data_IF_408722262241
#
_entry.id   IF_408722262241
#
_cell.length_a   1.000
_cell.length_b   1.000
_cell.length_c   1.000
_cell.angle_alpha   90.00
_cell.angle_beta   90.00
_cell.angle_gamma   90.00
#
_symmetry.space_group_name_H-M   'P 1'
#
loop_
_entity.id
_entity.type
_entity.pdbx_description
1 polymer ?
#
# COMPACT_ATOMS: atom_id res chain seq x y z
N UNK A 1 -8.73 4.16 28.36
CA UNK A 1 -9.22 2.87 28.61
C UNK A 1 -8.08 1.78 28.90
N UNK A 2 -7.97 0.95 29.99
CA UNK A 2 -7.48 -0.41 29.70
C UNK A 2 -7.68 -0.88 28.59
N UNK A 3 -6.72 -1.88 27.70
CA UNK A 3 -7.49 -2.87 27.02
C UNK A 3 -8.05 -4.11 27.70
N UNK A 4 -9.15 -4.34 27.06
CA UNK A 4 -9.90 -5.47 27.38
C UNK A 4 -8.82 -6.78 27.46
N UNK A 5 -8.69 -7.66 28.64
CA UNK A 5 -8.01 -8.78 28.78
C UNK A 5 -8.47 -9.41 27.51
N UNK A 6 -7.17 -10.42 27.24
CA UNK A 6 -6.81 -11.36 26.05
C UNK A 6 -7.54 -12.18 25.67
N UNK A 7 -8.35 -12.89 25.15
CA UNK A 7 -9.22 -13.87 25.36
C UNK A 7 -8.03 -14.82 25.72
N UNK A 8 -8.71 -16.57 26.24
CA UNK A 8 -7.34 -17.39 26.46
C UNK A 8 -7.64 -18.67 25.73
N UNK A 9 -8.43 -18.67 24.52
CA UNK A 9 -8.87 -19.30 23.20
C UNK A 9 -9.37 -18.67 22.40
N UNK A 10 -9.51 -18.75 21.16
CA UNK A 10 -9.58 -18.15 19.95
C UNK A 10 -9.41 -19.39 19.07
N UNK A 11 -10.28 -19.32 18.14
CA UNK A 11 -10.33 -20.14 16.72
C UNK A 11 -8.89 -19.87 15.61
N UNK A 12 -8.93 -18.24 15.73
CA UNK A 12 -7.75 -17.69 14.72
C UNK A 12 -6.94 -16.37 15.26
N UNK A 13 -5.61 -16.59 14.88
CA UNK A 13 -4.92 -15.47 15.86
C UNK A 13 -3.98 -14.75 14.28
N UNK A 14 -4.23 -13.61 13.99
CA UNK A 14 -3.58 -12.76 12.89
C UNK A 14 -2.44 -11.91 13.63
N UNK A 15 -0.87 -12.37 13.27
CA UNK A 15 0.04 -11.37 14.38
C UNK A 15 0.32 -10.18 13.03
N UNK A 16 0.30 -8.90 13.11
CA UNK A 16 0.60 -8.07 12.33
C UNK A 16 -0.57 -7.06 12.06
N UNK A 17 -1.03 -6.15 12.42
CA UNK A 17 -2.10 -5.46 11.77
C UNK A 17 -1.63 -4.66 10.47
N UNK A 18 -0.73 -4.99 9.76
CA UNK A 18 0.26 -4.71 8.63
C UNK A 18 -0.73 -4.54 7.45
N UNK A 19 -0.19 -4.47 6.02
CA UNK A 19 -1.02 -4.10 5.07
C UNK A 19 -2.00 -5.41 4.54
N UNK A 20 -1.28 -6.72 4.92
CA UNK A 20 -1.73 -7.50 4.74
C UNK A 20 -2.38 -8.81 6.08
N UNK A 21 -2.10 -8.27 7.05
CA UNK A 21 -2.77 -9.29 8.08
C UNK A 21 -4.09 -8.42 8.92
N UNK A 22 -4.02 -6.79 8.84
CA UNK A 22 -5.80 -5.89 8.54
C UNK A 22 -7.05 -6.29 7.66
N UNK A 23 -6.22 -6.83 6.24
CA UNK A 23 -7.45 -7.00 5.27
C UNK A 23 -7.64 -8.76 5.61
N UNK A 24 -6.76 -9.79 5.68
CA UNK A 24 -7.03 -10.96 6.42
C UNK A 24 -8.03 -10.65 7.23
N UNK A 25 -7.34 -10.33 8.62
CA UNK A 25 -8.50 -10.16 9.77
C UNK A 25 -10.06 -9.83 8.98
N UNK A 26 -10.43 -8.37 8.58
CA UNK A 26 -11.25 -8.34 7.82
C UNK A 26 -12.13 -9.17 7.04
N UNK A 27 -11.37 -10.25 6.24
CA UNK A 27 -12.08 -10.53 5.30
C UNK A 27 -12.45 -11.91 6.11
N UNK A 28 -11.79 -13.02 6.91
CA UNK A 28 -12.24 -13.91 7.83
C UNK A 28 -13.46 -13.64 8.59
N UNK A 29 -13.60 -12.16 8.84
CA UNK A 29 -14.68 -12.22 9.85
C UNK A 29 -15.51 -11.52 9.10
N UNK A 30 -15.81 -10.93 7.68
CA UNK A 30 -16.86 -10.70 6.79
C UNK A 30 -17.91 -11.71 6.42
N UNK A 31 -17.69 -13.16 6.60
CA UNK A 31 -18.63 -13.98 6.19
C UNK A 31 -18.77 -15.28 7.39
N UNK A 32 -18.16 -15.24 8.65
CA UNK A 32 -17.86 -16.18 9.05
C UNK A 32 -18.20 -16.05 10.61
N UNK A 33 -18.72 -16.42 11.64
CA UNK A 33 -19.03 -16.35 12.87
C UNK A 33 -17.66 -16.41 13.40
N UNK A 34 -16.78 -16.49 13.20
CA UNK A 34 -15.39 -16.61 13.34
C UNK A 34 -14.75 -15.39 14.64
N UNK A 35 -14.07 -15.77 15.36
CA UNK A 35 -13.64 -14.82 16.50
C UNK A 35 -11.72 -14.96 15.83
N UNK A 36 -11.62 -13.79 15.48
CA UNK A 36 -10.35 -13.39 15.02
C UNK A 36 -9.26 -12.45 16.32
N UNK A 37 -8.49 -12.74 16.59
CA UNK A 37 -7.22 -11.75 17.48
C UNK A 37 -6.59 -11.71 16.88
N UNK A 38 -6.16 -10.24 16.70
CA UNK A 38 -5.70 -9.54 15.75
C UNK A 38 -4.69 -8.88 16.78
N UNK A 39 -3.45 -8.92 16.58
CA UNK A 39 -2.09 -8.61 17.54
C UNK A 39 -1.36 -7.93 16.78
N UNK A 40 -0.85 -6.70 17.55
CA UNK A 40 -0.14 -5.69 16.67
C UNK A 40 1.12 -5.29 17.29
N UNK A 41 2.58 -4.96 17.43
CA UNK A 41 2.94 -4.33 18.26
C UNK A 41 3.25 -2.99 18.37
N UNK A 42 2.63 -2.09 17.60
CA UNK A 42 2.23 -0.80 17.61
C UNK A 42 1.10 -0.17 17.79
N UNK A 43 1.13 0.90 18.08
CA UNK A 43 -0.13 1.76 18.49
C UNK A 43 -1.17 2.12 17.55
N UNK A 44 -2.37 2.02 18.07
CA UNK A 44 -3.92 1.97 17.13
C UNK A 44 -4.18 3.26 17.34
N UNK A 45 -4.54 3.76 16.10
CA UNK A 45 -5.23 5.41 16.21
C UNK A 45 -7.25 4.91 15.51
N UNK A 46 -7.55 4.43 17.17
CA UNK A 46 -8.84 4.31 15.83
C UNK A 46 -9.97 6.02 15.58
N UNK A 47 -10.71 6.02 14.82
CA UNK A 47 -11.24 7.24 14.14
C UNK A 47 -11.52 8.21 15.30
N UNK A 48 -11.61 8.11 16.38
CA UNK A 48 -11.75 9.54 17.40
C UNK A 48 -10.33 9.99 17.77
N UNK A 49 -9.24 9.04 17.84
CA UNK A 49 -8.23 9.75 17.99
C UNK A 49 -7.65 10.60 17.01
N UNK A 50 -7.05 11.78 16.98
CA UNK A 50 -6.66 12.32 16.13
C UNK A 50 -4.98 11.42 15.74
N UNK A 51 -4.58 11.59 14.38
CA UNK A 51 -3.25 11.14 14.03
C UNK A 51 -2.51 12.10 14.23
N UNK A 52 -1.06 10.95 14.75
CA UNK A 52 -0.17 11.85 14.58
C UNK A 52 0.19 12.83 13.04
N UNK A 53 1.08 13.66 13.28
CA UNK A 53 1.15 14.62 12.26
C UNK A 53 2.19 13.89 11.07
N UNK A 54 2.90 12.91 11.66
CA UNK A 54 3.85 12.00 10.94
C UNK A 54 3.05 10.83 9.86
N UNK A 55 1.64 10.92 10.13
CA UNK A 55 0.80 9.75 9.91
C UNK A 55 -0.22 10.51 8.84
N UNK A 56 -0.17 11.99 8.99
CA UNK A 56 -1.18 12.43 8.14
C UNK A 56 -0.77 12.74 7.26
N UNK A 57 0.38 13.05 6.67
CA UNK A 57 1.05 13.83 5.78
C UNK A 57 1.69 12.51 4.77
N UNK A 58 1.22 12.10 3.89
CA UNK A 58 1.26 10.87 2.59
C UNK A 58 2.30 11.14 1.61
N UNK A 59 3.01 12.41 2.52
CA UNK A 59 3.69 12.92 1.18
C UNK A 59 5.27 12.76 1.39
N UNK A 60 5.15 12.13 2.36
CA UNK A 60 7.02 11.65 3.25
C UNK A 60 6.84 10.09 3.84
N UNK A 61 7.22 9.27 3.55
CA UNK A 61 7.44 8.17 4.81
C UNK A 61 7.64 8.76 6.55
N UNK A 62 7.27 8.03 7.30
CA UNK A 62 7.10 8.13 8.48
C UNK A 62 8.46 7.47 9.07
N UNK A 63 9.42 7.56 9.22
CA UNK A 63 10.71 7.08 9.57
C UNK A 63 11.34 7.27 10.52
N UNK A 64 10.99 7.52 11.99
CA UNK A 64 11.28 7.93 13.12
C UNK A 64 10.39 7.13 14.20
N UNK A 65 9.10 7.61 14.42
CA UNK A 65 8.30 7.52 15.39
C UNK A 65 7.28 5.91 15.34
N UNK A 66 7.02 5.65 13.81
CA UNK A 66 6.17 4.68 13.77
C UNK A 66 6.51 3.50 12.94
N UNK A 67 8.15 3.52 13.03
CA UNK A 67 9.11 2.53 12.46
C UNK A 67 9.63 1.51 13.35
N UNK A 68 10.35 0.69 13.05
CA UNK A 68 10.54 -0.71 13.64
C UNK A 68 12.40 -0.39 13.83
N UNK A 69 12.80 0.71 13.44
CA UNK A 69 14.38 0.80 13.21
C UNK A 69 15.60 -0.02 12.74
N UNK A 70 14.87 -0.71 12.22
CA UNK A 70 15.44 -2.03 10.86
C UNK A 70 16.45 -1.23 10.30
N UNK A 71 17.89 -2.08 10.02
CA UNK A 71 18.67 -1.54 9.28
C UNK A 71 19.41 -2.62 8.58
N UNK A 72 20.07 -2.46 7.68
CA UNK A 72 19.95 -3.65 6.36
C UNK A 72 22.02 -2.95 6.20
N UNK A 73 22.22 -3.74 5.60
CA UNK A 73 23.59 -3.73 5.09
C UNK A 73 23.59 -4.47 3.47
N UNK A 74 23.61 -3.49 2.42
CA UNK A 74 23.51 -4.27 1.26
C UNK A 74 24.99 -4.94 0.90
N UNK A 75 25.27 -6.35 0.72
CA UNK A 75 26.27 -6.88 -0.02
C UNK A 75 27.51 -6.92 0.67
N UNK A 76 28.50 -8.09 0.71
CA UNK A 76 29.70 -8.35 1.03
C UNK A 76 30.69 -7.90 0.09
N UNK A 77 31.74 -7.42 0.19
CA UNK A 77 32.03 -6.68 1.53
C UNK A 77 31.58 -5.25 1.78
N UNK A 78 31.86 -5.26 3.11
CA UNK A 78 30.66 -4.06 3.92
C UNK A 78 31.48 -3.07 3.82
N UNK A 79 31.20 -2.02 2.73
CA UNK A 79 32.24 -1.13 2.01
C UNK A 79 31.01 0.53 2.40
N UNK A 80 29.79 -0.04 2.98
CA UNK A 80 28.68 1.10 3.45
C UNK A 80 28.39 1.11 4.74
N UNK A 81 28.10 2.06 5.26
CA UNK A 81 27.25 2.18 6.29
C UNK A 81 25.95 1.30 6.08
N UNK A 82 25.65 0.71 7.39
CA UNK A 82 24.17 0.38 7.64
C UNK A 82 23.21 1.38 7.05
N UNK A 83 22.10 1.14 5.80
CA UNK A 83 21.24 1.64 5.49
C UNK A 83 19.71 1.31 6.37
N UNK A 84 18.92 2.28 6.54
CA UNK A 84 17.40 2.26 7.45
C UNK A 84 16.94 1.24 6.09
N UNK A 85 15.95 0.43 6.85
CA UNK A 85 15.11 -0.33 6.28
C UNK A 85 13.76 0.17 7.17
N UNK A 86 13.32 1.06 6.31
CA UNK A 86 11.56 0.94 7.13
C UNK A 86 10.66 0.27 7.08
N UNK A 87 9.93 0.36 8.29
CA UNK A 87 8.95 -0.92 7.86
C UNK A 87 7.81 -0.36 9.13
N UNK A 88 7.06 -0.15 8.85
CA UNK A 88 5.99 0.51 9.89
C UNK A 88 5.65 -0.27 11.00
N UNK A 89 5.34 0.48 12.01
CA UNK A 89 5.66 -0.52 13.80
C UNK A 89 3.89 0.01 13.70
N UNK A 90 3.19 0.33 13.50
CA UNK A 90 1.91 0.84 13.87
C UNK A 90 1.11 0.26 12.83
N UNK A 91 -0.30 -0.01 13.31
CA UNK A 91 -1.43 -0.24 12.90
C UNK A 91 -2.02 0.09 11.56
N UNK A 92 -1.95 -1.08 10.59
CA UNK A 92 -2.03 -0.62 8.93
C UNK A 92 -0.51 -0.76 8.50
N UNK A 93 0.68 -1.02 9.50
CA UNK A 93 1.99 -0.88 9.59
C UNK A 93 2.83 -0.57 8.20
N UNK A 94 3.51 -0.86 7.20
CA UNK A 94 4.13 -0.05 5.93
C UNK A 94 3.15 0.95 5.12
N UNK A 95 2.36 0.04 5.16
CA UNK A 95 1.10 1.34 4.31
C UNK A 95 0.00 2.12 5.06
N UNK A 96 0.86 2.44 6.25
CA UNK A 96 0.41 3.98 7.30
C UNK A 96 1.45 4.67 6.96
N UNK A 97 2.57 4.40 7.01
CA UNK A 97 3.83 5.49 6.77
C UNK A 97 4.48 5.80 5.47
N UNK A 98 4.12 4.65 4.30
CA UNK A 98 4.94 5.22 3.09
C UNK A 98 3.99 6.44 2.50
N UNK A 99 4.26 6.94 1.70
CA UNK A 99 4.47 7.47 0.59
C UNK A 99 2.82 7.75 -0.54
N UNK A 100 2.27 6.74 -0.19
CA UNK A 100 0.77 6.28 -0.42
C UNK A 100 0.66 6.33 -2.21
N UNK A 101 1.43 5.83 -2.49
CA UNK A 101 2.09 5.09 -4.17
C UNK A 101 1.12 3.96 -4.26
N UNK A 102 -0.18 4.43 -5.30
CA UNK A 102 -0.78 2.92 -5.84
C UNK A 102 -0.65 2.22 -6.89
N UNK A 103 0.32 2.26 -6.86
CA UNK A 103 0.72 0.91 -8.25
C UNK A 103 0.68 -0.45 -8.05
N UNK A 104 0.00 -1.25 -9.19
CA UNK A 104 -0.01 -2.45 -9.35
C UNK A 104 1.54 -3.26 -9.92
N UNK A 105 1.63 -4.49 -10.03
CA UNK A 105 2.34 -4.90 -10.65
C UNK A 105 1.62 -4.97 -12.49
N UNK A 106 2.79 -4.99 -13.03
CA UNK A 106 1.99 -5.63 -14.60
C UNK A 106 1.50 -6.61 -14.25
N UNK A 107 0.55 -7.49 -15.41
CA UNK A 107 0.20 -8.45 -16.08
C UNK A 107 0.62 -9.64 -15.73
N UNK A 108 1.80 -9.56 -16.36
CA UNK A 108 2.90 -10.59 -16.96
C UNK A 108 3.65 -11.08 -15.78
N UNK A 109 3.90 -10.26 -14.83
CA UNK A 109 4.52 -10.39 -13.18
C UNK A 109 3.93 -11.30 -12.77
N UNK A 110 3.08 -11.40 -12.74
CA UNK A 110 1.46 -11.94 -12.01
C UNK A 110 1.56 -13.65 -12.30
N UNK A 111 1.92 -13.30 -14.21
CA UNK A 111 1.41 -14.58 -14.96
C UNK A 111 2.75 -15.60 -14.79
N UNK A 112 4.15 -14.87 -14.42
CA UNK A 112 6.14 -15.35 -14.62
C UNK A 112 5.55 -16.15 -12.90
N UNK A 113 4.85 -15.74 -12.59
CA UNK A 113 4.94 -16.42 -11.12
C UNK A 113 4.60 -18.11 -10.66
N UNK A 114 3.72 -18.40 -12.33
CA UNK A 114 3.25 -19.43 -12.26
C UNK A 114 2.72 -20.26 -11.54
N UNK A 115 1.62 -19.33 -10.85
CA UNK A 115 0.82 -19.83 -9.70
C UNK A 115 -0.58 -20.19 -10.16
N UNK A 116 -1.02 -20.92 -10.71
CA UNK A 116 -2.34 -21.15 -10.93
C UNK A 116 -3.64 -20.19 -10.58
N UNK A 117 -3.56 -20.00 -9.33
CA UNK A 117 -4.60 -18.99 -8.64
C UNK A 117 -4.18 -17.51 -8.42
N UNK A 118 -2.94 -17.56 -9.03
CA UNK A 118 -2.33 -15.90 -8.62
C UNK A 118 -2.22 -14.98 -10.63
N UNK A 119 -2.92 -15.77 -11.09
CA UNK A 119 -2.56 -14.74 -12.21
C UNK A 119 -3.36 -13.81 -11.99
N UNK A 120 -2.65 -13.01 -13.79
CA UNK A 120 -3.56 -11.41 -13.41
C UNK A 120 -4.90 -11.34 -13.36
N UNK A 121 -5.47 -12.25 -14.27
CA UNK A 121 -7.26 -12.32 -14.40
C UNK A 121 -7.87 -12.78 -12.97
N UNK A 122 -7.35 -13.36 -12.16
CA UNK A 122 -7.42 -13.75 -10.32
C UNK A 122 -7.47 -12.97 -9.99
N UNK A 123 -6.47 -12.21 -10.11
CA UNK A 123 -5.49 -11.13 -9.00
C UNK A 123 -6.88 -9.60 -9.35
N UNK A 124 -7.33 -9.35 -10.13
CA UNK A 124 -7.83 -8.25 -10.90
C UNK A 124 -9.30 -7.81 -10.38
N UNK A 125 -9.78 -8.87 -9.98
CA UNK A 125 -11.26 -8.75 -8.96
C UNK A 125 -11.01 -8.32 -8.21
N UNK A 126 -9.56 -8.61 -7.19
CA UNK A 126 -9.39 -8.41 -5.76
C UNK A 126 -8.81 -6.81 -6.03
N UNK A 127 -8.02 -6.15 -6.55
CA UNK A 127 -7.93 -4.89 -6.70
C UNK A 127 -9.04 -3.83 -7.33
N UNK A 128 -9.54 -4.56 -8.29
CA UNK A 128 -10.88 -3.45 -8.45
C UNK A 128 -12.04 -3.67 -6.82
N UNK A 129 -12.21 -4.58 -5.90
CA UNK A 129 -12.69 -4.43 -5.28
C UNK A 129 -12.41 -3.69 -3.77
N UNK A 130 -10.68 -3.45 -3.84
CA UNK A 130 -10.09 -2.47 -2.92
C UNK A 130 -10.08 -1.37 -3.23
N UNK A 131 -10.19 -0.72 -4.57
CA UNK A 131 -10.23 0.26 -4.90
C UNK A 131 -11.44 1.27 -4.76
N UNK A 132 -11.53 2.68 -5.00
CA UNK A 132 -12.38 3.53 -5.12
C UNK A 132 -11.53 4.61 -5.69
N UNK A 133 -11.74 3.93 -7.27
CA UNK A 133 -10.37 5.05 -8.39
C UNK A 133 -11.48 5.95 -8.72
N UNK A 134 -11.24 7.42 -8.14
CA UNK A 134 -11.82 8.33 -9.03
C UNK A 134 -12.25 9.49 -9.90
N UNK A 135 -10.98 8.94 -10.39
CA UNK A 135 -10.63 9.48 -11.89
C UNK A 135 -11.32 8.13 -12.96
N UNK A 136 -10.81 6.88 -13.41
CA UNK A 136 -11.13 5.88 -13.85
C UNK A 136 -11.44 4.48 -13.50
N UNK A 137 -12.40 5.04 -12.04
CA UNK A 137 -13.43 4.04 -11.74
C UNK A 137 -14.16 3.48 -12.29
N UNK A 138 -14.35 3.84 -13.61
CA UNK A 138 -15.85 2.87 -14.68
C UNK A 138 -15.00 2.21 -15.53
N UNK A 139 -13.53 1.86 -15.33
CA UNK A 139 -12.47 0.96 -16.48
C UNK A 139 -12.72 0.03 -16.17
N UNK A 140 -12.81 -0.94 -16.95
CA UNK A 140 -12.42 -2.24 -16.71
C UNK A 140 -12.02 -3.33 -15.90
N UNK A 141 -10.69 -2.33 -15.71
CA UNK A 141 -8.83 -2.89 -14.67
C UNK A 141 -9.43 -1.81 -13.56
N UNK A 142 -10.52 -1.08 -13.75
CA UNK A 142 -10.54 -0.31 -12.07
C UNK A 142 -11.89 -0.41 -11.34
N UNK A 143 -12.10 -0.12 -10.06
CA UNK A 143 -13.29 -0.13 -9.68
C UNK A 143 -13.41 1.22 -8.57
N UNK A 144 -14.36 1.19 -8.20
CA UNK A 144 -15.30 2.05 -7.50
C UNK A 144 -15.80 1.50 -6.10
N UNK A 145 -16.09 2.21 -5.21
CA UNK A 145 -16.78 2.25 -3.95
C UNK A 145 -15.58 1.18 -3.06
N UNK A 146 -14.57 0.91 -3.11
CA UNK A 146 -13.77 0.17 -2.27
C UNK A 146 -13.41 0.87 -1.21
N UNK A 147 -12.55 0.50 -0.50
CA UNK A 147 -11.96 1.01 0.45
C UNK A 147 -10.92 1.74 0.56
N UNK A 148 -10.10 1.94 0.13
CA UNK A 148 -9.08 2.78 -0.56
C UNK A 148 -9.33 3.69 -1.60
N UNK A 149 -9.56 4.75 -1.35
CA UNK A 149 -9.31 6.05 -2.38
C UNK A 149 -8.31 6.81 -2.82
N UNK A 150 -8.13 6.58 -4.48
CA UNK A 150 -7.35 6.89 -5.15
C UNK A 150 -7.66 7.80 -6.12
N UNK A 151 -6.65 8.51 -6.67
CA UNK A 151 -7.17 9.56 -7.57
C UNK A 151 -5.60 10.18 -7.93
N UNK A 152 -5.34 10.41 -9.07
CA UNK A 152 -3.86 11.41 -9.83
C UNK A 152 -4.09 12.79 -9.67
N UNK A 153 -2.79 12.76 -9.31
CA UNK A 153 -2.61 14.56 -8.99
C UNK A 153 -2.64 15.22 -11.16
N UNK A 154 -2.95 16.08 -10.63
CA UNK A 154 -3.44 16.97 -11.77
C UNK A 154 -2.16 18.05 -12.21
N UNK A 155 -2.36 18.99 -13.09
CA UNK A 155 -0.51 19.36 -13.61
C UNK A 155 -0.51 20.30 -13.06
N UNK A 156 -1.90 21.11 -12.14
CA UNK A 156 -1.42 22.21 -11.42
C UNK A 156 -0.60 21.71 -10.51
N UNK A 157 -0.98 20.69 -9.57
CA UNK A 157 -0.56 20.00 -8.06
C UNK A 157 1.20 19.51 -8.49
N UNK A 158 1.60 19.71 -9.68
CA UNK A 158 2.86 19.22 -9.90
C UNK A 158 3.97 20.38 -9.58
N UNK A 159 5.10 19.70 -8.76
CA UNK A 159 5.96 20.38 -8.08
C UNK A 159 6.99 20.59 -9.91
N UNK A 160 7.78 21.78 -9.58
CA UNK A 160 8.45 22.23 -10.89
C UNK A 160 9.39 21.35 -11.51
N UNK A 161 9.46 20.00 -10.63
CA UNK A 161 10.82 18.94 -11.11
C UNK A 161 10.34 18.13 -12.15
N UNK A 162 8.70 17.82 -11.39
CA UNK A 162 7.68 16.60 -11.89
C UNK A 162 7.83 17.16 -13.39
N UNK A 163 6.93 18.45 -13.25
CA UNK A 163 6.47 18.93 -14.59
C UNK A 163 7.99 19.16 -15.80
N UNK A 164 9.15 19.28 -15.45
CA UNK A 164 10.32 19.50 -16.24
C UNK A 164 10.94 17.93 -16.47
N UNK A 165 10.38 16.94 -15.65
CA UNK A 165 10.71 15.77 -16.07
C UNK A 165 9.65 15.26 -17.00
N UNK A 166 8.63 14.93 -16.78
CA UNK A 166 7.31 14.92 -17.79
C UNK A 166 7.69 15.71 -19.16
N UNK A 167 8.13 17.20 -19.51
CA UNK A 167 8.59 17.52 -20.55
C UNK A 167 9.89 17.05 -21.02
N UNK A 168 11.02 16.77 -20.48
CA UNK A 168 11.66 15.89 -20.96
C UNK A 168 11.76 14.62 -21.47
N UNK A 169 10.71 14.03 -20.84
CA UNK A 169 10.15 12.69 -21.47
C UNK A 169 9.71 12.86 -22.81
N UNK A 170 8.64 13.64 -23.15
CA UNK A 170 8.40 14.09 -23.87
C UNK A 170 9.08 14.59 -25.27
N UNK A 171 9.84 15.29 -24.52
CA UNK A 171 11.42 15.18 -26.05
C UNK A 171 12.24 14.58 -26.29
N UNK A 172 12.10 14.03 -25.36
CA UNK A 172 13.20 12.10 -25.60
C UNK A 172 12.38 11.46 -26.67
N UNK A 173 10.87 11.64 -26.67
CA UNK A 173 9.65 10.37 -27.84
C UNK A 173 9.70 9.50 -26.69
N UNK A 174 9.55 9.76 -25.38
CA UNK A 174 8.72 8.68 -24.77
C UNK A 174 7.10 8.61 -24.53
N UNK A 175 6.19 8.18 -24.61
CA UNK A 175 4.84 8.10 -24.32
C UNK A 175 4.63 8.63 -23.30
N UNK A 176 3.60 9.46 -23.05
CA UNK A 176 2.67 9.85 -22.08
C UNK A 176 2.14 8.85 -21.53
N UNK A 177 1.42 8.84 -20.29
CA UNK A 177 0.54 7.92 -19.58
C UNK A 177 -0.44 8.38 -18.49
N UNK A 178 -1.40 8.60 -18.87
CA UNK A 178 -2.36 9.11 -17.69
C UNK A 178 -2.72 7.89 -16.49
N UNK A 179 -2.03 6.57 -16.53
CA UNK A 179 -2.81 5.94 -15.93
C UNK A 179 -1.91 4.46 -15.96
N UNK A 180 -0.96 4.38 -14.94
CA UNK A 180 -0.10 3.61 -14.70
C UNK A 180 -0.47 2.15 -14.20
N UNK A 181 -1.58 2.22 -13.76
CA UNK A 181 -2.35 1.17 -13.57
C UNK A 181 -3.39 0.06 -14.55
N UNK A 182 -3.12 0.78 -15.86
CA UNK A 182 -3.67 0.32 -16.95
C UNK A 182 -2.88 -0.77 -17.51
N UNK A 183 -3.40 -1.87 -17.69
CA UNK A 183 -2.66 -3.27 -18.03
C UNK A 183 -1.50 -2.91 -19.38
N UNK A 184 -0.32 -2.99 -19.62
CA UNK A 184 0.08 -2.58 -20.62
C UNK A 184 0.56 -1.28 -20.65
N UNK A 185 0.66 -0.67 -19.77
CA UNK A 185 0.57 0.95 -20.01
C UNK A 185 2.54 1.15 -19.26
N UNK A 186 3.05 1.45 -20.62
CA UNK A 186 4.20 2.28 -20.93
C UNK A 186 4.09 3.74 -20.88
N UNK A 187 5.58 4.07 -20.05
CA UNK A 187 4.96 5.60 -20.52
C UNK A 187 5.87 6.24 -19.39
N UNK A 188 5.62 7.98 -19.58
CA UNK A 188 5.84 9.12 -18.20
C UNK A 188 4.61 9.35 -17.78
N UNK A 189 4.11 9.96 -16.65
CA UNK A 189 2.86 9.91 -16.28
C UNK A 189 3.14 10.66 -14.77
#
# INVERSE_FOLDING_TARGET
MAAPPLPREVETIVVGAGSAGAVLAARITERSDREVLLLDAGPDYPPETPLPPDLRDGTRNSIHDHDWGFRHRPVVPPRYPPHLFPRGRVVGGSSAVNTCIALRGEDYDFDEWGLADWTWEKCLPAFRRLEDDLDFGERPYHGQGGPIRMRRHGPEELVPWQAAFLEACAELGFDATEDHNRPGSTGAG
#
